data_IF_922329572258
#
_entry.id   IF_922329572258
#
_cell.length_a   1.000
_cell.length_b   1.000
_cell.length_c   1.000
_cell.angle_alpha   90.00
_cell.angle_beta   90.00
_cell.angle_gamma   90.00
#
_symmetry.space_group_name_H-M   'P 1'
#
loop_
_entity.id
_entity.type
_entity.pdbx_description
1 polymer ?
#
# COMPACT_ATOMS: atom_id res chain seq x y z
N UNK A 1 25.44 -6.49 26.37
CA UNK A 1 25.06 -5.79 25.15
C UNK A 1 24.47 -6.81 24.39
N UNK A 2 23.22 -7.11 24.43
CA UNK A 2 22.40 -8.71 23.72
C UNK A 2 21.85 -6.96 22.12
N UNK A 3 22.68 -7.06 21.08
CA UNK A 3 21.98 -6.56 19.57
C UNK A 3 20.71 -7.60 19.68
N UNK A 4 19.73 -6.76 20.06
CA UNK A 4 17.98 -7.62 19.57
C UNK A 4 17.59 -7.53 18.46
N UNK A 5 18.23 -8.11 17.29
CA UNK A 5 17.50 -7.96 16.03
C UNK A 5 16.03 -7.88 16.09
N UNK A 6 15.57 -6.68 15.19
CA UNK A 6 13.98 -6.44 15.30
C UNK A 6 12.85 -8.08 15.27
N UNK A 7 12.10 -8.03 16.57
CA UNK A 7 11.05 -8.81 16.09
C UNK A 7 10.15 -9.07 14.45
N UNK A 8 10.03 -10.34 13.71
CA UNK A 8 9.42 -10.05 12.66
C UNK A 8 8.21 -8.96 12.15
N UNK A 9 7.82 -8.83 13.17
CA UNK A 9 6.44 -7.89 13.29
C UNK A 9 6.86 -6.12 13.39
N UNK A 10 7.61 -5.88 14.32
CA UNK A 10 8.66 -4.91 14.02
C UNK A 10 9.34 -4.29 12.94
N UNK A 11 10.01 -5.96 12.26
CA UNK A 11 10.45 -5.40 10.91
C UNK A 11 9.53 -4.99 9.95
N UNK A 12 8.65 -5.98 9.65
CA UNK A 12 7.28 -5.55 8.92
C UNK A 12 6.54 -4.31 9.37
N UNK A 13 6.29 -3.97 10.16
CA UNK A 13 5.24 -2.15 10.22
C UNK A 13 6.90 -1.67 10.03
N UNK A 14 7.87 -1.54 10.29
CA UNK A 14 9.10 -0.36 10.00
C UNK A 14 9.04 -0.52 8.47
N UNK A 15 8.73 -1.40 7.79
CA UNK A 15 8.93 -1.61 6.16
C UNK A 15 7.95 -0.12 5.76
N UNK A 16 6.99 0.08 6.15
CA UNK A 16 5.77 0.74 5.96
C UNK A 16 6.22 2.06 5.85
N UNK A 17 7.69 2.40 6.76
CA UNK A 17 7.77 3.65 7.21
C UNK A 17 7.65 4.76 5.86
N UNK A 18 8.51 4.18 4.79
CA UNK A 18 8.60 5.02 3.70
C UNK A 18 7.30 5.14 2.34
N UNK A 19 5.75 5.03 3.27
CA UNK A 19 4.81 5.13 2.49
C UNK A 19 3.95 6.32 3.16
N UNK A 20 4.51 6.90 4.70
CA UNK A 20 3.77 7.88 5.22
C UNK A 20 4.68 9.09 4.98
N UNK A 21 2.91 9.57 4.35
CA UNK A 21 2.65 11.13 3.86
C UNK A 21 1.88 11.07 2.63
N UNK A 22 1.75 12.18 2.04
CA UNK A 22 0.74 12.69 0.79
C UNK A 22 1.40 12.06 -0.52
N UNK A 23 0.71 11.73 -1.75
CA UNK A 23 1.09 11.21 -3.06
C UNK A 23 -0.20 11.46 -3.95
N UNK A 24 0.50 12.33 -4.23
CA UNK A 24 -0.16 12.21 -5.92
C UNK A 24 -0.36 10.80 -6.92
N UNK A 25 -1.49 10.40 -7.42
CA UNK A 25 -1.25 9.25 -8.04
C UNK A 25 -2.00 9.21 -9.39
N UNK A 26 -1.45 8.90 -10.67
CA UNK A 26 -1.60 8.82 -11.90
C UNK A 26 -1.18 8.29 -12.62
N UNK A 27 -1.70 7.93 -13.90
CA UNK A 27 -1.73 7.03 -14.85
C UNK A 27 -2.51 7.52 -16.01
N UNK A 28 -2.07 7.10 -17.45
CA UNK A 28 -2.20 7.27 -18.63
C UNK A 28 -3.31 7.10 -18.75
N UNK A 29 -3.90 6.47 -18.68
CA UNK A 29 -5.25 6.31 -18.97
C UNK A 29 -6.28 7.25 -18.29
N UNK A 30 -5.70 7.90 -16.98
CA UNK A 30 -6.71 9.01 -16.60
C UNK A 30 -7.33 8.79 -15.07
N UNK A 31 -6.36 7.62 -14.56
CA UNK A 31 -6.49 7.64 -12.99
C UNK A 31 -5.49 9.00 -12.73
N UNK A 32 -6.35 9.69 -11.70
CA UNK A 32 -5.45 10.72 -11.18
C UNK A 32 -6.13 11.36 -9.26
N UNK A 33 -5.15 11.60 -8.44
CA UNK A 33 -5.82 11.65 -7.25
C UNK A 33 -4.77 11.94 -6.00
N UNK A 34 -5.38 11.53 -4.88
CA UNK A 34 -4.54 11.96 -3.97
C UNK A 34 -4.56 10.09 -3.15
N UNK A 35 -3.90 9.88 -2.42
CA UNK A 35 -3.22 9.24 -1.11
C UNK A 35 -2.47 9.73 -0.07
N UNK A 36 -3.18 9.26 1.28
CA UNK A 36 -2.23 10.02 2.45
C UNK A 36 -2.20 8.72 3.12
N UNK A 37 -0.88 8.45 3.60
CA UNK A 37 -0.43 7.14 4.81
C UNK A 37 -0.20 8.20 5.89
N UNK A 38 -0.35 7.58 6.92
CA UNK A 38 -0.26 7.91 8.44
C UNK A 38 0.04 7.04 9.85
N UNK A 39 0.79 7.05 10.44
CA UNK A 39 0.86 6.09 11.56
C UNK A 39 -0.76 6.81 12.32
N UNK A 40 -1.26 5.68 12.20
CA UNK A 40 -2.33 5.85 14.43
C UNK A 40 -1.33 5.55 15.59
N UNK A 41 -1.70 6.28 16.33
CA UNK A 41 -1.08 6.53 17.84
C UNK A 41 -1.21 4.89 18.36
N UNK A 42 0.20 4.81 19.00
CA UNK A 42 0.62 3.61 18.79
C UNK A 42 1.62 2.74 17.92
N UNK A 43 1.51 3.39 16.62
CA UNK A 43 2.67 3.10 15.57
C UNK A 43 2.35 1.16 15.25
N UNK A 44 0.80 0.61 15.80
CA UNK A 44 0.48 -0.58 14.72
C UNK A 44 -0.27 -0.54 13.63
N UNK A 45 -0.85 0.80 13.28
CA UNK A 45 -1.70 0.83 12.00
C UNK A 45 -1.15 1.59 11.29
N UNK A 46 -0.47 1.62 9.99
CA UNK A 46 -0.45 2.37 8.91
C UNK A 46 -1.73 2.86 8.01
N UNK A 47 -2.41 4.20 8.59
CA UNK A 47 -3.85 4.77 8.19
C UNK A 47 -3.55 5.00 6.39
N UNK A 48 -4.22 4.63 5.68
CA UNK A 48 -4.49 4.87 4.41
C UNK A 48 -5.48 5.85 3.91
N UNK A 49 -5.72 7.33 3.62
CA UNK A 49 -6.06 7.97 3.13
C UNK A 49 -6.69 7.79 1.81
N UNK A 50 -7.43 7.50 0.75
CA UNK A 50 -7.99 7.06 -0.45
C UNK A 50 -8.95 8.31 -1.22
N UNK A 51 -8.24 9.52 -2.13
CA UNK A 51 -9.40 10.03 -2.94
C UNK A 51 -8.92 10.00 -4.37
N UNK A 52 -9.47 8.88 -5.08
CA UNK A 52 -8.93 8.90 -6.76
C UNK A 52 -9.97 8.81 -7.67
N UNK A 53 -10.06 9.85 -8.72
CA UNK A 53 -10.55 9.93 -9.78
C UNK A 53 -10.25 9.27 -11.20
N UNK A 54 -11.47 8.72 -11.71
CA UNK A 54 -10.73 7.97 -13.34
C UNK A 54 -12.17 7.48 -13.51
N UNK A 55 -12.25 6.57 -14.49
CA UNK A 55 -13.26 5.84 -14.82
C UNK A 55 -14.60 5.13 -13.66
N UNK A 56 -13.88 4.65 -12.71
CA UNK A 56 -14.05 4.14 -11.53
C UNK A 56 -13.09 5.02 -10.57
N UNK A 57 -14.13 5.93 -9.58
CA UNK A 57 -13.55 6.68 -8.79
C UNK A 57 -12.96 5.79 -7.78
N UNK A 58 -12.79 6.22 -6.79
CA UNK A 58 -11.83 5.45 -5.35
C UNK A 58 -12.09 5.99 -4.50
N UNK A 59 -12.98 5.76 -3.59
CA UNK A 59 -12.10 6.77 -2.30
C UNK A 59 -12.92 5.69 -0.88
N UNK A 60 -12.12 5.76 0.07
CA UNK A 60 -12.04 5.04 1.34
C UNK A 60 -10.82 5.33 2.23
N UNK A 61 -10.94 4.75 3.19
CA UNK A 61 -9.75 4.49 3.94
C UNK A 61 -9.05 2.99 4.61
N UNK A 62 -8.12 2.76 4.02
CA UNK A 62 -7.18 1.71 4.78
C UNK A 62 -6.55 1.56 6.04
N UNK A 63 -6.56 0.60 6.63
CA UNK A 63 -5.83 0.25 7.42
C UNK A 63 -4.88 -1.08 7.33
N UNK A 64 -4.13 -0.81 7.17
CA UNK A 64 -2.55 -1.43 7.30
C UNK A 64 -1.62 -2.10 8.25
N UNK A 65 -1.46 -3.49 9.00
CA UNK A 65 -1.07 -4.03 10.05
C UNK A 65 -0.60 -5.28 10.38
N UNK A 66 -0.07 -5.56 10.94
CA UNK A 66 0.68 -6.87 11.14
C UNK A 66 -0.37 -7.66 11.88
N UNK A 67 -0.81 -8.86 11.30
CA UNK A 67 -1.14 -9.82 11.42
C UNK A 67 -0.83 -11.10 11.94
N UNK A 68 -1.03 -11.49 13.27
CA UNK A 68 -0.41 -12.23 13.87
C UNK A 68 -0.56 -13.82 13.67
N UNK A 69 -1.35 -14.17 13.58
CA UNK A 69 -2.02 -15.54 12.60
C UNK A 69 -1.46 -16.11 11.68
N UNK A 70 -1.60 -14.92 10.77
CA UNK A 70 -0.65 -14.83 9.20
C UNK A 70 0.67 -14.65 9.30
N UNK A 71 1.34 -14.24 10.40
CA UNK A 71 2.48 -13.61 10.02
C UNK A 71 3.02 -12.65 8.60
N UNK A 72 2.18 -11.70 8.55
CA UNK A 72 2.24 -10.79 7.63
C UNK A 72 1.35 -9.83 7.91
N UNK A 73 1.76 -8.83 6.83
CA UNK A 73 0.78 -7.67 7.30
C UNK A 73 -0.54 -7.60 6.09
N UNK A 74 -1.16 -7.32 6.68
CA UNK A 74 -2.76 -7.52 5.96
C UNK A 74 -3.57 -6.02 6.25
N UNK A 75 -3.96 -5.71 5.31
CA UNK A 75 -5.34 -4.21 5.55
C UNK A 75 -6.67 -4.88 5.23
N UNK A 76 -7.04 -3.88 5.71
CA UNK A 76 -8.74 -3.30 5.18
C UNK A 76 -9.02 -2.16 4.45
N UNK A 77 -9.41 -2.26 3.38
CA UNK A 77 -10.42 -0.90 2.81
C UNK A 77 -11.35 -0.49 2.80
N UNK A 78 -11.61 0.24 3.57
CA UNK A 78 -13.52 0.46 3.45
C UNK A 78 -13.92 1.71 2.40
N UNK A 79 -14.55 1.30 1.52
CA UNK A 79 -14.73 2.12 0.32
C UNK A 79 -15.98 3.41 0.51
N UNK A 80 -16.13 4.25 0.25
CA UNK A 80 -17.37 4.73 0.00
C UNK A 80 -18.26 4.64 -0.85
N UNK A 81 -18.34 3.23 -1.49
CA UNK A 81 -18.99 3.04 -2.10
C UNK A 81 -19.93 2.05 -1.44
N UNK A 82 -19.53 1.50 -0.23
CA UNK A 82 -19.59 0.05 0.46
C UNK A 82 -18.81 -0.90 0.92
N UNK A 83 -18.06 -0.89 -0.12
CA UNK A 83 -16.73 -1.76 -0.48
C UNK A 83 -16.19 -2.29 1.11
N UNK A 84 -16.03 -3.95 1.74
CA UNK A 84 -14.60 -4.23 2.67
C UNK A 84 -13.79 -5.27 1.47
N UNK A 85 -12.73 -4.29 0.83
CA UNK A 85 -11.91 -5.36 0.38
C UNK A 85 -10.43 -5.55 1.31
N UNK A 86 -9.89 -7.00 1.69
CA UNK A 86 -8.95 -6.89 1.53
C UNK A 86 -7.36 -6.90 0.97
N UNK A 87 -6.34 -6.85 1.44
CA UNK A 87 -4.65 -7.04 1.19
C UNK A 87 -3.90 -7.61 1.74
N UNK A 88 -2.67 -8.65 1.47
CA UNK A 88 -1.97 -8.66 1.60
C UNK A 88 -0.48 -7.18 1.43
N UNK A 89 0.26 -6.92 2.44
CA UNK A 89 1.26 -5.80 1.56
C UNK A 89 2.48 -6.64 2.29
N UNK A 90 3.56 -6.35 1.37
CA UNK A 90 4.91 -6.62 1.83
C UNK A 90 6.09 -5.66 0.46
N UNK A 91 7.28 -5.56 1.56
CA UNK A 91 8.03 -4.48 1.12
C UNK A 91 9.46 -5.09 1.31
N UNK A 92 10.07 -5.04 0.35
CA UNK A 92 11.12 -5.75 0.38
C UNK A 92 12.59 -5.08 -0.64
N UNK A 93 13.12 -4.16 -0.16
CA UNK A 93 14.26 -3.40 -0.97
C UNK A 93 13.62 -1.71 -1.58
N UNK A 94 13.31 -1.68 -2.77
CA UNK A 94 12.68 -0.75 -3.31
C UNK A 94 11.23 -1.43 -3.74
N UNK A 95 11.08 -2.43 -3.72
CA UNK A 95 9.55 -3.42 -4.33
C UNK A 95 8.62 -3.25 -3.54
N UNK A 96 7.46 -2.69 -3.89
CA UNK A 96 6.08 -2.83 -3.10
C UNK A 96 5.22 -3.76 -4.18
N UNK A 97 4.82 -4.75 -2.95
CA UNK A 97 3.97 -5.73 -3.43
C UNK A 97 2.54 -5.62 -3.27
N UNK A 98 1.14 -5.51 -3.21
CA UNK A 98 0.27 -5.81 -2.52
C UNK A 98 -0.68 -6.37 -3.45
N UNK A 99 -1.13 -7.81 -2.96
CA UNK A 99 -2.34 -8.71 -2.87
C UNK A 99 -3.44 -8.20 -2.84
N UNK A 100 -4.55 -8.67 -3.44
CA UNK A 100 -5.75 -8.79 -3.49
C UNK A 100 -6.22 -10.15 -2.37
N UNK A 101 -6.77 -10.09 -1.18
CA UNK A 101 -6.68 -11.03 -0.51
C UNK A 101 -5.11 -11.90 0.35
N UNK A 102 -4.90 -12.77 0.09
CA UNK A 102 -3.82 -13.37 0.27
C UNK A 102 -2.50 -13.23 -0.82
N UNK A 103 -1.23 -13.92 -0.65
CA UNK A 103 -0.30 -13.81 -1.38
C UNK A 103 -0.23 -14.98 -2.47
N UNK A 104 -1.33 -15.84 -2.11
CA UNK A 104 -1.46 -16.56 -3.52
C UNK A 104 -2.48 -15.62 -4.83
N UNK A 105 -2.62 -14.71 -4.55
CA UNK A 105 -3.99 -14.28 -5.54
C UNK A 105 -2.75 -13.57 -6.27
N UNK A 106 -3.54 -14.21 -7.80
CA UNK A 106 -2.99 -13.53 -9.05
C UNK A 106 -3.24 -12.23 -9.17
N UNK A 107 -4.33 -11.11 -8.51
CA UNK A 107 -4.36 -9.94 -8.58
C UNK A 107 -3.45 -9.13 -7.75
N UNK A 108 -2.67 -8.60 -8.10
CA UNK A 108 -1.90 -7.76 -7.12
C UNK A 108 -0.86 -6.46 -7.60
N UNK A 109 -0.65 -5.33 -7.10
CA UNK A 109 0.51 -4.34 -7.48
C UNK A 109 1.53 -4.96 -7.30
N UNK A 110 2.36 -4.56 -8.33
CA UNK A 110 3.85 -4.58 -8.16
C UNK A 110 4.43 -3.21 -8.52
N UNK A 111 5.36 -2.19 -7.37
CA UNK A 111 5.86 -0.79 -8.03
C UNK A 111 7.02 -0.79 -7.13
N UNK A 112 7.98 -0.44 -8.09
CA UNK A 112 9.45 0.09 -7.56
C UNK A 112 9.56 1.57 -7.09
N UNK A 113 9.92 1.76 -5.74
CA UNK A 113 10.38 2.87 -5.29
C UNK A 113 12.14 3.57 -6.11
N UNK A 114 11.78 4.99 -6.03
CA UNK A 114 12.97 5.48 -6.73
C UNK A 114 13.83 5.81 -5.41
N UNK A 115 15.35 5.81 -5.58
CA UNK A 115 15.91 6.19 -4.87
C UNK A 115 16.13 6.73 -4.10
N UNK A 116 15.10 8.53 -4.38
CA UNK A 116 15.18 9.24 -3.25
C UNK A 116 13.71 9.21 -2.52
N UNK A 117 13.24 7.99 -2.93
CA UNK A 117 11.86 7.74 -2.64
C UNK A 117 10.88 8.73 -2.30
N UNK A 118 10.97 9.45 -3.42
CA UNK A 118 9.89 9.87 -4.18
C UNK A 118 8.95 9.73 -4.69
N UNK A 119 8.84 8.34 -5.90
CA UNK A 119 8.11 7.82 -6.65
C UNK A 119 8.02 6.57 -6.48
N UNK A 120 7.21 6.40 -6.72
CA UNK A 120 7.00 4.61 -7.02
C UNK A 120 5.83 4.37 -8.05
N UNK A 121 6.70 3.96 -8.85
CA UNK A 121 6.34 3.79 -10.43
C UNK A 121 6.21 2.21 -10.24
N UNK A 122 4.59 1.66 -10.77
CA UNK A 122 3.82 0.47 -11.13
C UNK A 122 3.32 0.32 -11.49
N UNK A 123 2.29 -1.21 -11.72
CA UNK A 123 1.17 -1.81 -12.38
C UNK A 123 0.10 -2.51 -11.36
N UNK A 124 -0.69 -2.77 -11.06
CA UNK A 124 -1.79 -3.38 -10.78
C UNK A 124 -1.66 -3.87 -11.79
N UNK A 125 -2.12 -5.86 -11.72
CA UNK A 125 -2.20 -7.23 -12.65
C UNK A 125 -3.07 -8.09 -12.05
N UNK A 126 -3.49 -8.93 -13.04
CA UNK A 126 -4.72 -9.82 -12.67
C UNK A 126 -5.01 -10.49 -14.32
N UNK A 127 -5.43 -12.11 -13.97
CA UNK A 127 -5.59 -12.77 -15.46
C UNK A 127 -6.43 -11.85 -15.95
N UNK A 128 -6.21 -11.64 -17.47
CA UNK A 128 -6.47 -10.87 -18.45
C UNK A 128 -6.85 -9.07 -17.84
N UNK A 129 -6.63 -8.42 -17.30
CA UNK A 129 -6.38 -7.02 -17.05
C UNK A 129 -5.16 -6.72 -15.90
N UNK A 130 -4.64 -5.42 -15.97
CA UNK A 130 -3.96 -4.18 -15.26
C UNK A 130 -3.99 -3.31 -15.84
N UNK A 131 -3.50 -2.17 -14.80
CA UNK A 131 -2.91 -0.81 -15.26
C UNK A 131 -2.18 -0.43 -14.66
N UNK A 132 -1.51 0.38 -15.28
CA UNK A 132 0.04 1.30 -14.76
C UNK A 132 -0.98 2.22 -13.61
N UNK A 133 0.20 2.36 -12.67
CA UNK A 133 -0.36 3.45 -11.70
C UNK A 133 0.74 4.09 -10.83
N UNK A 134 1.49 5.16 -10.83
CA UNK A 134 2.73 6.17 -10.64
C UNK A 134 2.40 6.96 -9.16
N UNK A 135 2.52 6.15 -8.10
CA UNK A 135 2.66 7.49 -6.94
C UNK A 135 3.81 8.43 -6.98
N UNK A 136 3.62 9.56 -6.83
CA UNK A 136 4.58 10.72 -6.58
C UNK A 136 4.07 11.74 -5.60
N UNK A 137 5.26 11.58 -3.98
CA UNK A 137 5.63 12.17 -3.31
C UNK A 137 5.23 13.75 -3.52
N UNK A 138 4.08 14.32 -2.18
CA UNK A 138 3.91 15.76 -2.49
C UNK A 138 4.76 16.22 -1.33
N UNK A 139 5.25 17.41 -1.90
CA UNK A 139 6.62 18.04 -0.89
C UNK A 139 6.22 18.74 0.35
#
# INVERSE_FOLDING_TARGET
MTSTSPDARTAALRSLDRLVGTWTVANPDGLSGEVRYEWMEGGNWLVQTVDLRGEEPTRGVEYVGWDADAGELRSHFFGAGGEHLEYTYRIEGDLLTIWFGGTDSPARFEGRFSADGTVNDGAWQWPGGGYASTMTRVA
#
